data_IF_857818827285
#
_entry.id   IF_857818827285
#
_cell.length_a   1.000
_cell.length_b   1.000
_cell.length_c   1.000
_cell.angle_alpha   90.00
_cell.angle_beta   90.00
_cell.angle_gamma   90.00
#
_symmetry.space_group_name_H-M   'P 1'
#
loop_
_entity.id
_entity.type
_entity.pdbx_description
1 polymer ?
#
# COMPACT_ATOMS: atom_id res chain seq x y z
N UNK A 1 -20.50 -72.09 8.88
CA UNK A 1 -21.53 -72.58 9.74
C UNK A 1 -22.26 -70.78 9.50
N UNK A 2 -23.13 -70.72 9.30
CA UNK A 2 -24.54 -70.62 9.70
C UNK A 2 -25.00 -69.36 10.35
N UNK A 3 -26.12 -68.33 9.99
CA UNK A 3 -27.30 -68.64 9.51
C UNK A 3 -27.79 -67.61 9.11
N UNK A 4 -28.75 -67.51 8.31
CA UNK A 4 -29.59 -66.12 7.96
C UNK A 4 -30.97 -66.30 9.09
N UNK A 5 -31.53 -64.84 9.31
CA UNK A 5 -32.84 -64.77 9.49
C UNK A 5 -33.52 -63.43 9.50
N UNK A 6 -34.33 -63.84 8.89
CA UNK A 6 -35.10 -62.52 8.33
C UNK A 6 -36.24 -62.32 9.54
N UNK A 7 -36.95 -60.65 9.23
CA UNK A 7 -38.53 -60.23 9.49
C UNK A 7 -38.63 -59.87 11.47
N UNK A 8 -38.94 -58.85 10.96
CA UNK A 8 -40.68 -58.22 11.44
C UNK A 8 -41.26 -57.40 11.25
N UNK A 9 -42.01 -56.88 10.24
CA UNK A 9 -43.12 -55.65 10.19
C UNK A 9 -43.71 -56.11 11.77
N UNK A 10 -44.62 -55.08 12.43
CA UNK A 10 -45.55 -54.68 12.75
C UNK A 10 -45.17 -54.03 13.97
N UNK A 11 -46.14 -53.12 14.57
CA UNK A 11 -46.20 -52.39 15.37
C UNK A 11 -47.53 -50.99 15.27
N UNK A 12 -48.27 -50.92 14.93
CA UNK A 12 -49.66 -49.88 15.04
C UNK A 12 -49.90 -50.16 16.86
N UNK A 13 -50.20 -49.02 17.40
CA UNK A 13 -50.86 -48.58 18.51
C UNK A 13 -50.89 -46.70 18.75
N UNK A 14 -52.10 -46.88 18.29
CA UNK A 14 -53.33 -46.13 19.40
C UNK A 14 -52.66 -45.43 20.72
N UNK A 15 -53.38 -44.33 21.44
CA UNK A 15 -54.41 -43.18 20.84
C UNK A 15 -54.48 -42.76 21.78
N UNK A 16 -54.88 -41.13 21.62
CA UNK A 16 -55.42 -39.82 22.29
C UNK A 16 -55.79 -38.62 21.38
N UNK A 17 -56.96 -38.65 21.01
CA UNK A 17 -57.27 -37.25 20.55
C UNK A 17 -58.68 -36.84 21.64
N UNK A 18 -58.34 -36.12 22.33
CA UNK A 18 -59.00 -35.68 22.82
C UNK A 18 -59.03 -33.98 22.37
N UNK A 19 -60.57 -33.40 22.50
CA UNK A 19 -61.23 -32.71 21.01
C UNK A 19 -61.04 -30.95 21.68
N UNK A 20 -61.54 -30.24 20.27
CA UNK A 20 -61.19 -28.92 19.91
C UNK A 20 -61.23 -27.95 19.32
N UNK A 21 -61.90 -27.85 18.43
CA UNK A 21 -61.73 -27.46 17.12
C UNK A 21 -60.25 -26.36 16.97
N UNK A 22 -60.35 -25.96 16.09
CA UNK A 22 -59.15 -24.72 15.43
C UNK A 22 -57.87 -26.21 14.32
N UNK A 23 -57.70 -26.21 12.87
CA UNK A 23 -56.49 -26.37 12.23
C UNK A 23 -55.50 -26.19 12.99
N UNK A 24 -55.03 -27.00 13.68
CA UNK A 24 -53.78 -27.87 13.66
C UNK A 24 -53.13 -28.27 13.20
N UNK A 25 -52.16 -27.50 12.21
CA UNK A 25 -50.80 -28.36 11.63
C UNK A 25 -49.46 -29.19 11.96
N UNK A 26 -50.21 -30.54 12.26
CA UNK A 26 -48.82 -31.10 12.69
C UNK A 26 -47.36 -31.23 12.15
N UNK A 27 -46.83 -30.01 12.94
CA UNK A 27 -45.23 -30.41 12.97
C UNK A 27 -44.78 -31.67 12.95
N UNK A 28 -44.62 -32.61 11.68
CA UNK A 28 -43.81 -33.85 11.87
C UNK A 28 -42.44 -33.68 12.13
N UNK A 29 -42.06 -33.91 13.38
CA UNK A 29 -40.46 -33.63 13.80
C UNK A 29 -39.73 -35.13 13.24
N UNK A 30 -39.24 -35.05 11.85
CA UNK A 30 -38.21 -36.11 11.72
C UNK A 30 -37.22 -36.28 12.47
N UNK A 31 -36.46 -37.36 13.04
CA UNK A 31 -35.46 -37.57 14.13
C UNK A 31 -34.15 -36.66 13.47
N UNK A 32 -33.54 -35.60 14.32
CA UNK A 32 -32.14 -35.00 12.92
C UNK A 32 -31.73 -35.98 12.88
N UNK A 33 -31.52 -36.35 11.31
CA UNK A 33 -30.03 -36.74 10.61
C UNK A 33 -28.82 -35.94 11.39
N UNK A 34 -27.79 -36.45 12.05
CA UNK A 34 -26.80 -35.67 12.24
C UNK A 34 -25.44 -35.81 10.81
N UNK A 35 -26.20 -35.05 10.11
CA UNK A 35 -25.15 -35.00 8.85
C UNK A 35 -23.82 -34.61 10.29
N UNK A 36 -22.73 -35.37 9.53
CA UNK A 36 -21.61 -35.16 10.24
C UNK A 36 -20.82 -34.48 9.35
N UNK A 37 -20.78 -32.96 10.23
CA UNK A 37 -20.80 -31.75 9.38
C UNK A 37 -19.37 -32.12 9.11
N UNK A 38 -19.38 -31.51 7.31
CA UNK A 38 -17.84 -32.40 6.48
C UNK A 38 -17.28 -33.00 6.84
N UNK A 39 -17.55 -33.30 5.13
CA UNK A 39 -16.34 -34.77 5.44
C UNK A 39 -15.13 -35.07 6.22
N UNK A 40 -14.62 -35.36 7.32
CA UNK A 40 -13.45 -35.25 8.22
C UNK A 40 -12.35 -35.79 7.56
N UNK A 41 -12.88 -36.60 6.05
CA UNK A 41 -11.00 -36.77 5.17
C UNK A 41 -10.80 -35.42 4.20
N UNK A 42 -11.55 -34.67 4.04
CA UNK A 42 -11.98 -32.70 3.27
C UNK A 42 -11.01 -32.24 3.89
N UNK A 43 -10.99 -32.42 5.54
CA UNK A 43 -10.64 -31.61 6.43
C UNK A 43 -9.05 -32.15 7.53
N UNK A 44 -8.80 -33.53 6.89
CA UNK A 44 -7.67 -33.72 7.30
C UNK A 44 -6.89 -33.18 6.90
N UNK A 45 -6.53 -32.95 5.88
CA UNK A 45 -4.99 -31.87 5.49
C UNK A 45 -5.56 -30.23 5.89
N UNK A 46 -6.57 -30.12 6.71
CA UNK A 46 -6.43 -29.03 7.72
C UNK A 46 -5.88 -28.32 9.10
N UNK A 47 -4.79 -27.99 8.92
CA UNK A 47 -4.21 -27.54 10.03
C UNK A 47 -5.59 -27.56 11.70
N UNK A 48 -5.41 -28.30 12.58
CA UNK A 48 -6.14 -28.48 13.29
C UNK A 48 -6.38 -27.43 14.16
N UNK A 49 -5.28 -26.44 14.43
CA UNK A 49 -5.47 -25.14 15.11
C UNK A 49 -6.06 -24.18 14.31
N UNK A 50 -7.60 -23.18 14.85
CA UNK A 50 -8.09 -22.22 14.37
C UNK A 50 -6.88 -21.37 13.78
N UNK A 51 -6.65 -20.82 13.07
CA UNK A 51 -6.02 -19.47 12.10
C UNK A 51 -6.37 -18.52 13.42
N UNK A 52 -6.68 -18.31 14.51
CA UNK A 52 -6.58 -16.90 15.19
C UNK A 52 -5.35 -17.78 16.16
N UNK A 53 -5.76 -18.96 16.93
CA UNK A 53 -4.86 -19.49 18.00
C UNK A 53 -3.05 -19.72 16.59
N UNK A 54 -3.18 -20.31 15.52
CA UNK A 54 -1.98 -19.93 15.06
C UNK A 54 -1.13 -18.88 14.58
N UNK A 55 -2.06 -17.88 14.47
CA UNK A 55 -1.31 -16.50 14.84
C UNK A 55 -1.05 -16.02 15.96
N UNK A 56 -1.97 -16.29 16.51
CA UNK A 56 -1.20 -15.91 18.50
C UNK A 56 -0.12 -16.56 18.35
N UNK A 57 -0.22 -17.59 18.02
CA UNK A 57 1.22 -18.62 18.74
C UNK A 57 2.28 -18.14 17.74
N UNK A 58 2.53 -17.48 16.69
CA UNK A 58 3.05 -17.15 15.88
C UNK A 58 3.09 -15.69 16.28
N UNK A 59 2.34 -14.77 16.67
CA UNK A 59 2.07 -13.96 17.26
C UNK A 59 3.19 -13.52 18.33
N UNK A 60 3.49 -14.49 19.16
CA UNK A 60 4.28 -14.58 20.98
C UNK A 60 5.71 -15.46 20.71
N UNK A 61 5.62 -16.20 19.59
CA UNK A 61 6.93 -16.37 18.95
C UNK A 61 7.88 -15.25 18.17
N UNK A 62 7.22 -14.53 17.71
CA UNK A 62 7.70 -13.40 16.82
C UNK A 62 8.09 -12.50 17.95
N UNK A 63 6.71 -12.05 19.29
CA UNK A 63 7.13 -11.14 20.44
C UNK A 63 8.44 -12.15 20.91
N UNK A 64 8.60 -13.06 21.49
CA UNK A 64 10.07 -13.69 21.89
C UNK A 64 11.41 -13.77 21.37
N UNK A 65 11.27 -13.94 19.98
CA UNK A 65 12.10 -13.88 18.86
C UNK A 65 12.59 -12.39 18.50
N UNK A 66 12.00 -11.55 19.00
CA UNK A 66 11.97 -10.39 18.64
C UNK A 66 12.66 -9.57 20.19
N UNK A 67 11.74 -9.89 21.29
CA UNK A 67 12.94 -9.77 22.34
C UNK A 67 14.42 -10.62 22.97
N UNK A 68 14.25 -11.70 22.21
CA UNK A 68 15.84 -12.13 22.21
C UNK A 68 16.77 -11.42 21.11
N UNK A 69 15.72 -11.49 19.81
CA UNK A 69 17.19 -10.62 18.83
C UNK A 69 17.35 -9.11 19.27
N UNK A 70 16.15 -8.64 19.55
CA UNK A 70 16.46 -7.21 20.44
C UNK A 70 17.28 -7.09 21.65
N UNK A 71 17.38 -7.70 22.24
CA UNK A 71 18.67 -8.06 23.14
C UNK A 71 20.03 -8.21 22.52
N UNK A 72 19.79 -9.09 21.71
CA UNK A 72 21.19 -9.79 21.11
C UNK A 72 21.83 -8.33 20.00
N UNK A 73 20.73 -7.29 19.17
CA UNK A 73 21.09 -6.58 18.93
C UNK A 73 21.33 -5.48 19.93
N UNK A 74 21.16 -4.91 20.71
CA UNK A 74 21.41 -4.01 21.67
C UNK A 74 22.36 -4.21 22.22
N UNK A 75 23.11 -5.67 22.30
CA UNK A 75 24.23 -5.76 22.88
C UNK A 75 25.33 -5.80 21.89
N UNK A 76 25.28 -5.84 20.89
CA UNK A 76 25.88 -5.90 19.34
C UNK A 76 26.37 -4.16 18.77
N UNK A 77 24.69 -3.51 18.78
CA UNK A 77 24.66 -2.44 19.14
C UNK A 77 24.94 -0.93 19.85
N UNK A 78 25.16 -1.20 20.82
CA UNK A 78 25.97 -1.06 21.41
C UNK A 78 27.40 -0.75 21.63
N UNK A 79 27.83 -1.83 21.21
CA UNK A 79 29.97 -2.45 20.79
C UNK A 79 29.71 -1.63 19.52
N UNK A 80 28.76 -1.41 18.76
CA UNK A 80 28.96 -0.49 17.25
C UNK A 80 28.98 1.24 17.65
N UNK A 81 28.12 1.65 18.43
CA UNK A 81 27.76 2.95 18.91
C UNK A 81 29.11 3.57 19.88
N UNK A 82 29.58 2.79 20.64
CA UNK A 82 30.96 3.14 21.30
C UNK A 82 32.24 3.49 20.45
N UNK A 83 31.92 3.03 18.80
CA UNK A 83 33.05 2.51 17.75
C UNK A 83 32.92 4.17 17.11
N UNK A 84 32.25 4.86 16.99
CA UNK A 84 32.71 6.24 16.26
C UNK A 84 31.90 7.98 16.16
N UNK A 85 32.33 8.47 18.00
CA UNK A 85 31.75 9.67 17.74
C UNK A 85 33.08 10.66 16.61
N UNK A 86 32.12 10.49 15.17
CA UNK A 86 32.99 11.93 14.64
C UNK A 86 33.84 10.91 13.52
N UNK A 87 34.01 9.89 12.91
CA UNK A 87 34.36 9.56 11.80
C UNK A 87 33.85 9.67 10.44
N UNK A 88 34.02 11.05 9.76
CA UNK A 88 34.08 11.00 8.34
C UNK A 88 32.62 11.19 7.50
N UNK A 89 32.28 12.00 7.35
CA UNK A 89 31.32 12.42 7.24
C UNK A 89 31.60 13.29 5.38
N UNK A 90 32.46 12.54 5.00
CA UNK A 90 33.01 12.88 3.49
C UNK A 90 32.33 12.81 2.55
N UNK A 91 31.89 13.38 1.69
CA UNK A 91 31.22 13.51 0.32
C UNK A 91 31.36 12.32 -0.02
N UNK A 92 30.21 11.36 -0.80
CA UNK A 92 30.25 10.20 -1.05
C UNK A 92 29.85 10.42 -2.72
N UNK A 93 30.46 9.74 -3.37
CA UNK A 93 30.48 9.70 -4.83
C UNK A 93 28.69 9.00 -5.45
N UNK A 94 27.59 9.50 -6.09
CA UNK A 94 26.75 8.63 -6.19
C UNK A 94 26.54 7.56 -6.91
N UNK A 95 28.35 6.99 -7.64
CA UNK A 95 27.84 5.81 -8.07
C UNK A 95 28.12 4.79 -7.02
N UNK A 96 29.00 5.19 -5.44
CA UNK A 96 29.03 4.43 -4.75
C UNK A 96 27.96 3.65 -3.87
N UNK A 97 26.74 4.57 -4.25
CA UNK A 97 25.33 4.40 -4.04
C UNK A 97 24.39 3.41 -4.69
N UNK A 98 25.09 3.33 -5.76
CA UNK A 98 24.69 2.64 -7.41
C UNK A 98 24.03 1.11 -6.92
N UNK A 99 22.93 0.72 -6.87
CA UNK A 99 22.40 -0.21 -7.00
C UNK A 99 21.45 -0.77 -8.53
N UNK A 100 21.67 -2.05 -8.79
CA UNK A 100 20.21 -2.43 -9.89
C UNK A 100 20.14 -4.55 -9.34
N UNK A 101 19.06 -4.37 -9.81
CA UNK A 101 17.97 -5.55 -9.33
C UNK A 101 17.59 -6.12 -10.78
N UNK A 102 17.77 -6.89 -11.33
CA UNK A 102 16.83 -7.75 -12.41
C UNK A 102 15.88 -8.42 -12.01
N UNK A 103 14.45 -8.38 -12.68
CA UNK A 103 13.33 -8.72 -12.10
C UNK A 103 12.63 -9.99 -13.41
N UNK A 104 13.32 -10.68 -13.61
CA UNK A 104 12.95 -12.09 -14.68
C UNK A 104 11.34 -11.77 -14.83
N UNK A 105 10.88 -11.70 -15.32
CA UNK A 105 8.88 -11.60 -15.17
C UNK A 105 8.85 -11.94 -16.58
N UNK A 106 9.52 -12.29 -17.21
CA UNK A 106 9.28 -13.44 -18.99
C UNK A 106 10.10 -14.44 -18.69
N UNK A 107 11.08 -14.88 -18.04
CA UNK A 107 12.25 -15.82 -17.66
C UNK A 107 11.46 -16.70 -16.97
N UNK A 108 10.54 -16.29 -15.74
CA UNK A 108 10.04 -17.28 -14.56
C UNK A 108 8.35 -16.85 -14.16
N UNK A 109 7.94 -17.72 -14.91
CA UNK A 109 5.98 -17.61 -14.96
C UNK A 109 6.05 -17.51 -13.13
N UNK A 110 6.36 -18.22 -12.46
CA UNK A 110 5.90 -18.36 -11.00
C UNK A 110 6.21 -17.16 -10.64
N UNK A 111 7.17 -16.13 -10.88
CA UNK A 111 7.22 -14.99 -10.23
C UNK A 111 6.30 -13.81 -10.59
N UNK A 112 6.37 -14.05 -11.98
CA UNK A 112 5.13 -14.01 -12.57
C UNK A 112 4.11 -13.44 -11.84
N UNK A 113 3.38 -14.59 -11.64
CA UNK A 113 1.78 -14.83 -11.23
C UNK A 113 1.71 -13.60 -10.04
N UNK A 114 2.97 -13.06 -9.27
CA UNK A 114 2.78 -12.53 -8.32
C UNK A 114 2.78 -11.08 -9.10
N UNK A 115 3.52 -10.50 -9.84
CA UNK A 115 3.19 -8.72 -10.41
C UNK A 115 2.32 -9.16 -11.67
N UNK A 116 1.40 -10.16 -12.16
CA UNK A 116 0.46 -9.75 -12.76
C UNK A 116 -1.06 -9.60 -12.33
N UNK A 117 -1.94 -8.79 -12.91
CA UNK A 117 -3.06 -8.77 -12.71
C UNK A 117 -4.08 -9.77 -13.67
N UNK A 118 -5.47 -10.14 -13.05
CA UNK A 118 -6.44 -10.95 -13.39
C UNK A 118 -6.67 -10.87 -14.94
N UNK A 119 -6.17 -9.25 -15.60
CA UNK A 119 -6.44 -8.90 -16.64
C UNK A 119 -5.37 -8.63 -17.73
N UNK A 120 -3.81 -9.21 -17.21
CA UNK A 120 -2.98 -9.77 -18.04
C UNK A 120 -1.87 -8.38 -17.57
N UNK A 121 -1.96 -7.43 -17.38
CA UNK A 121 -1.72 -6.26 -16.66
C UNK A 121 -0.16 -5.94 -15.43
N UNK A 122 0.93 -5.38 -16.07
CA UNK A 122 1.78 -5.85 -14.72
C UNK A 122 1.30 -4.74 -13.37
N UNK A 123 1.08 -5.25 -12.30
CA UNK A 123 0.65 -4.66 -10.87
C UNK A 123 2.03 -3.86 -10.23
N UNK A 124 1.37 -2.47 -10.85
CA UNK A 124 2.25 -1.05 -10.20
C UNK A 124 2.70 -1.18 -8.80
N UNK A 125 1.62 -1.86 -7.50
CA UNK A 125 1.96 -2.16 -6.41
C UNK A 125 2.91 -2.85 -6.08
N UNK A 126 2.93 -3.92 -6.88
CA UNK A 126 4.33 -4.78 -7.05
C UNK A 126 5.35 -4.27 -6.67
N UNK A 127 5.38 -3.79 -8.14
CA UNK A 127 6.48 -2.80 -8.50
C UNK A 127 7.09 -2.01 -7.21
N UNK A 128 6.13 -1.45 -6.98
CA UNK A 128 6.34 0.10 -5.87
C UNK A 128 7.26 -0.84 -4.22
N UNK A 129 6.32 -2.04 -4.57
CA UNK A 129 7.54 -2.77 -3.10
C UNK A 129 8.37 -2.95 -3.31
N UNK A 130 8.79 -3.26 -4.14
CA UNK A 130 10.29 -3.73 -5.01
C UNK A 130 11.10 -2.47 -5.00
N UNK A 131 10.50 -1.01 -5.48
CA UNK A 131 11.48 -0.07 -5.98
C UNK A 131 11.61 0.84 -3.74
N UNK A 132 10.45 0.68 -3.04
CA UNK A 132 10.98 0.88 -1.94
C UNK A 132 12.17 0.24 -1.05
N UNK A 133 12.17 -1.36 -1.04
CA UNK A 133 13.05 -1.97 -0.94
C UNK A 133 14.16 -1.67 -1.71
N UNK A 134 14.47 -1.75 -2.91
CA UNK A 134 15.27 -0.90 -2.90
C UNK A 134 15.82 0.21 -2.74
N UNK A 135 15.35 1.11 -2.83
CA UNK A 135 15.33 2.45 -2.12
C UNK A 135 16.14 2.10 -0.53
N UNK A 136 15.47 1.29 -0.56
CA UNK A 136 16.28 0.78 1.10
C UNK A 136 17.37 0.71 1.59
N UNK A 137 17.87 -0.69 0.35
CA UNK A 137 19.48 -0.81 0.06
C UNK A 137 20.38 -0.12 -0.11
N UNK A 138 19.59 0.81 -1.29
CA UNK A 138 20.39 2.06 -2.02
C UNK A 138 20.83 3.07 -0.71
N UNK A 139 19.88 3.62 0.26
CA UNK A 139 20.60 4.34 1.39
C UNK A 139 21.05 3.53 2.32
N UNK A 140 20.55 2.44 2.65
CA UNK A 140 21.85 1.66 3.46
C UNK A 140 23.69 1.30 2.96
N UNK A 141 23.84 1.60 1.25
CA UNK A 141 25.21 1.22 0.96
C UNK A 141 25.89 2.86 1.34
N UNK A 142 24.81 3.70 1.14
CA UNK A 142 25.17 5.48 1.40
C UNK A 142 25.79 5.91 3.12
N UNK A 143 24.60 5.04 3.58
CA UNK A 143 24.49 5.38 5.00
C UNK A 143 25.79 4.53 5.93
N UNK A 144 25.76 3.20 5.72
CA UNK A 144 26.06 1.93 6.35
C UNK A 144 25.54 1.46 7.38
N UNK A 145 25.91 0.62 8.27
CA UNK A 145 25.06 -0.24 9.32
C UNK A 145 24.73 0.81 10.65
N UNK A 146 25.30 1.90 10.64
CA UNK A 146 25.09 2.79 11.51
C UNK A 146 24.09 3.44 12.05
N UNK A 147 23.30 3.69 11.40
CA UNK A 147 21.87 4.25 11.15
C UNK A 147 20.71 3.42 10.52
N UNK A 148 19.60 3.31 11.39
CA UNK A 148 18.50 2.91 10.27
C UNK A 148 17.94 3.77 9.52
N UNK A 149 17.49 3.47 8.24
CA UNK A 149 17.03 4.23 6.68
C UNK A 149 15.21 3.63 7.32
N UNK A 150 14.43 5.27 6.95
CA UNK A 150 13.26 4.91 6.59
C UNK A 150 12.38 5.34 5.52
N UNK A 151 12.10 5.08 4.66
CA UNK A 151 11.00 5.72 3.63
C UNK A 151 10.13 6.91 4.42
N UNK A 152 10.71 8.08 3.72
CA UNK A 152 9.76 9.47 4.72
C UNK A 152 8.72 9.83 3.53
N UNK A 153 8.82 9.97 2.27
CA UNK A 153 7.82 9.67 1.18
C UNK A 153 8.50 9.27 -0.14
N UNK A 154 6.96 8.97 -1.53
CA UNK A 154 7.60 8.38 -2.26
C UNK A 154 6.67 9.85 -2.97
N UNK A 155 7.68 10.74 -3.78
CA UNK A 155 7.36 11.90 -4.27
C UNK A 155 7.02 12.33 -5.90
N UNK A 156 7.94 12.19 -6.40
CA UNK A 156 8.15 11.92 -8.24
C UNK A 156 7.79 10.61 -8.92
N UNK A 157 6.84 10.36 -9.80
CA UNK A 157 6.19 8.80 -10.34
C UNK A 157 6.26 9.36 -11.65
N UNK A 158 7.21 9.05 -12.37
CA UNK A 158 6.90 9.39 -13.69
C UNK A 158 6.90 8.69 -14.87
N UNK A 159 5.30 7.93 -15.20
CA UNK A 159 5.31 6.62 -16.06
C UNK A 159 5.90 7.21 -17.71
N UNK A 160 6.67 7.08 -18.10
CA UNK A 160 7.09 7.22 -19.93
C UNK A 160 6.18 6.25 -20.50
N UNK A 161 6.24 5.09 -20.55
CA UNK A 161 5.09 4.24 -20.97
C UNK A 161 4.53 3.30 -20.33
N UNK A 162 3.62 2.72 -20.43
CA UNK A 162 2.43 1.78 -19.83
C UNK A 162 3.15 0.34 -20.03
N UNK A 163 3.06 -0.21 -18.93
CA UNK A 163 3.93 -1.90 -18.64
C UNK A 163 2.71 -2.45 -19.03
N UNK A 164 2.47 -2.40 -20.86
CA UNK A 164 1.95 -3.28 -21.30
C UNK A 164 2.92 -4.88 -21.58
N UNK A 165 3.39 -5.15 -21.79
CA UNK A 165 4.41 -6.06 -22.39
C UNK A 165 5.32 -6.65 -21.37
N UNK A 166 4.85 -8.09 -21.30
CA UNK A 166 5.86 -8.86 -20.04
C UNK A 166 6.99 -8.82 -20.55
N UNK A 167 7.71 -8.52 -19.72
CA UNK A 167 9.42 -8.32 -20.39
C UNK A 167 9.99 -8.53 -18.48
N UNK A 168 11.66 -8.86 -18.84
CA UNK A 168 12.52 -8.86 -17.88
C UNK A 168 12.46 -7.33 -17.76
N UNK A 169 12.17 -7.00 -16.11
CA UNK A 169 12.49 -5.62 -15.79
C UNK A 169 13.89 -5.65 -15.18
N UNK A 170 14.52 -4.57 -15.47
CA UNK A 170 15.39 -3.64 -14.50
C UNK A 170 15.55 -2.84 -13.75
N UNK A 171 15.26 -2.72 -12.31
CA UNK A 171 15.27 -1.71 -11.52
C UNK A 171 16.57 -1.00 -10.90
N UNK A 172 16.65 0.01 -10.79
CA UNK A 172 18.34 0.66 -10.57
C UNK A 172 17.95 1.84 -9.84
N UNK A 173 18.73 2.14 -9.19
CA UNK A 173 19.01 3.76 -8.66
C UNK A 173 20.00 4.15 -7.97
N UNK A 174 20.01 5.36 -7.57
CA UNK A 174 21.14 5.73 -6.78
C UNK A 174 20.41 6.80 -5.64
N UNK A 175 21.25 7.51 -4.76
CA UNK A 175 21.52 8.55 -4.14
C UNK A 175 21.69 9.65 -4.90
N UNK A 176 20.80 10.55 -5.52
CA UNK A 176 21.04 12.01 -6.54
C UNK A 176 21.59 13.23 -5.29
N UNK A 177 20.44 13.21 -4.37
CA UNK A 177 20.63 14.21 -3.64
C UNK A 177 21.32 14.23 -2.04
N UNK A 178 21.64 14.69 -1.49
CA UNK A 178 22.03 13.88 0.41
C UNK A 178 21.84 15.75 1.06
N UNK A 179 21.04 15.91 1.99
CA UNK A 179 21.45 16.99 2.77
C UNK A 179 22.59 17.42 3.53
N UNK A 180 23.33 16.66 3.92
CA UNK A 180 24.37 16.19 4.47
C UNK A 180 23.53 16.54 6.68
N UNK A 181 22.18 16.46 6.52
CA UNK A 181 21.39 16.67 7.65
C UNK A 181 20.82 14.82 7.74
N UNK A 182 19.76 14.71 7.95
CA UNK A 182 19.43 13.36 8.07
C UNK A 182 18.51 12.83 7.15
N UNK A 183 18.50 13.92 5.52
CA UNK A 183 17.73 13.03 4.27
C UNK A 183 18.27 13.37 2.95
N UNK A 184 17.94 12.26 2.53
CA UNK A 184 18.76 12.07 1.01
C UNK A 184 17.81 11.83 0.15
N UNK A 185 17.64 11.73 -0.67
CA UNK A 185 16.92 11.77 -2.51
C UNK A 185 17.13 10.38 -3.22
N UNK A 186 16.36 9.82 -3.11
CA UNK A 186 17.09 7.75 -4.37
C UNK A 186 16.15 7.81 -5.47
N UNK A 187 17.24 8.56 -6.61
CA UNK A 187 16.11 8.31 -7.90
C UNK A 187 16.51 6.83 -7.96
N UNK A 188 15.87 6.34 -8.81
CA UNK A 188 14.80 5.08 -9.40
C UNK A 188 14.41 5.23 -10.66
N UNK A 189 14.81 4.03 -11.59
CA UNK A 189 14.52 3.40 -12.59
C UNK A 189 14.15 2.01 -12.97
N UNK A 190 13.17 2.07 -13.44
CA UNK A 190 12.48 0.87 -14.09
C UNK A 190 12.98 0.83 -15.99
N UNK A 191 13.41 0.08 -16.27
CA UNK A 191 13.53 0.05 -17.76
C UNK A 191 13.78 -1.63 -18.06
N UNK A 192 13.53 -1.72 -19.31
CA UNK A 192 13.40 -2.80 -20.14
C UNK A 192 14.56 -3.83 -19.62
N UNK A 193 15.43 -5.12 -19.63
CA UNK A 193 16.67 -5.67 -19.30
C UNK A 193 17.29 -5.76 -21.24
N UNK A 194 18.61 -5.14 -20.95
CA UNK A 194 19.01 -5.13 -22.52
C UNK A 194 19.03 -6.31 -22.90
N UNK A 195 19.08 -7.01 -24.62
CA UNK A 195 19.44 -7.44 -25.10
C UNK A 195 21.07 -8.21 -24.74
N UNK A 196 21.54 -9.37 -24.80
CA UNK A 196 22.58 -9.59 -24.25
C UNK A 196 23.55 -8.90 -25.25
N UNK A 197 24.88 -8.36 -24.41
CA UNK A 197 25.69 -7.42 -25.09
C UNK A 197 25.99 -6.35 -25.32
N UNK A 198 24.84 -5.62 -24.64
CA UNK A 198 24.27 -4.54 -24.21
C UNK A 198 24.31 -3.71 -22.80
N UNK A 199 24.60 -4.71 -21.93
CA UNK A 199 24.32 -4.18 -20.16
C UNK A 199 25.25 -3.11 -19.86
N UNK A 200 26.11 -2.59 -20.49
CA UNK A 200 26.88 -1.11 -19.93
C UNK A 200 26.51 -0.35 -21.12
N UNK A 201 25.95 -0.16 -21.96
CA UNK A 201 25.24 1.24 -22.42
C UNK A 201 24.49 1.65 -21.61
N UNK A 202 24.13 3.13 -21.87
CA UNK A 202 22.74 4.23 -21.11
C UNK A 202 22.03 3.50 -21.82
N UNK A 203 20.75 3.55 -21.17
CA UNK A 203 19.26 2.79 -21.30
C UNK A 203 18.83 3.94 -22.40
N UNK A 204 18.39 3.23 -23.38
CA UNK A 204 17.54 4.45 -24.39
C UNK A 204 16.28 4.63 -23.62
N UNK A 205 15.85 5.77 -24.30
CA UNK A 205 14.48 6.17 -23.51
C UNK A 205 13.29 5.32 -23.91
N UNK A 206 13.49 4.76 -25.12
CA UNK A 206 12.36 3.98 -25.45
C UNK A 206 12.58 2.87 -24.26
N UNK A 207 13.18 2.76 -23.67
CA UNK A 207 13.70 1.10 -22.72
C UNK A 207 12.98 1.57 -21.36
N UNK A 208 12.92 3.15 -21.04
CA UNK A 208 12.24 3.23 -20.27
C UNK A 208 11.07 3.35 -19.53
N UNK A 209 10.36 2.61 -18.92
CA UNK A 209 9.42 2.73 -18.59
C UNK A 209 8.88 3.95 -17.38
N UNK A 210 9.48 3.67 -15.68
CA UNK A 210 9.32 4.31 -15.06
C UNK A 210 10.53 5.00 -14.57
N UNK A 211 10.34 6.41 -14.36
CA UNK A 211 11.47 6.57 -12.57
C UNK A 211 10.92 7.03 -12.09
N UNK A 212 10.94 7.32 -10.74
CA UNK A 212 10.64 7.54 -9.28
C UNK A 212 11.70 8.06 -8.60
N UNK A 213 11.29 8.95 -7.25
CA UNK A 213 11.95 9.81 -6.45
C UNK A 213 11.80 9.73 -4.92
N UNK A 214 12.40 8.55 -4.09
CA UNK A 214 12.24 8.38 -2.81
C UNK A 214 13.08 9.22 -1.75
N UNK A 215 12.39 9.95 -1.18
CA UNK A 215 12.85 10.65 0.64
C UNK A 215 13.38 9.47 1.20
N UNK A 216 14.36 9.58 1.78
CA UNK A 216 14.51 8.73 2.86
C UNK A 216 15.38 9.50 3.81
N UNK A 217 14.88 8.66 5.25
CA UNK A 217 15.46 9.56 6.11
C UNK A 217 16.39 9.06 7.26
N UNK A 218 17.50 9.00 7.32
CA UNK A 218 17.97 8.53 8.34
C UNK A 218 17.87 8.69 9.99
N UNK A 219 17.75 7.98 10.68
CA UNK A 219 17.68 8.05 12.23
C UNK A 219 18.77 6.91 13.26
N UNK A 220 18.75 7.52 13.95
CA UNK A 220 19.51 6.53 15.43
C UNK A 220 18.50 5.26 15.77
N UNK A 221 19.13 4.05 15.13
CA UNK A 221 18.33 2.92 15.84
C UNK A 221 17.71 2.24 17.33
N UNK A 222 18.73 3.40 18.05
CA UNK A 222 18.11 3.90 19.65
C UNK A 222 17.26 4.47 19.68
N UNK A 223 17.57 5.50 19.55
CA UNK A 223 17.26 6.65 19.80
C UNK A 223 15.67 6.84 19.01
N UNK A 224 15.68 6.72 17.75
CA UNK A 224 14.78 7.00 16.80
C UNK A 224 14.58 8.57 16.57
N UNK A 225 16.05 9.76 16.33
CA UNK A 225 15.96 10.76 16.75
C UNK A 225 16.77 10.86 14.96
N UNK A 226 16.30 12.02 14.49
CA UNK A 226 17.38 11.91 13.19
C UNK A 226 18.84 11.97 13.37
N UNK A 227 19.48 11.54 12.31
CA UNK A 227 21.22 10.96 12.45
C UNK A 227 21.56 12.31 11.34
N UNK A 228 23.12 12.85 11.21
CA UNK A 228 24.12 12.91 10.45
C UNK A 228 24.14 12.31 8.99
N UNK A 229 24.14 12.36 7.93
CA UNK A 229 24.65 11.44 6.95
C UNK A 229 25.99 12.54 6.36
N UNK A 230 26.10 11.24 5.09
CA UNK A 230 27.06 11.86 4.16
C UNK A 230 26.53 12.65 3.11
N UNK A 231 27.04 13.64 2.75
CA UNK A 231 27.14 14.28 1.94
C UNK A 231 26.93 13.74 0.40
N UNK A 232 26.32 13.88 -1.03
CA UNK A 232 26.40 13.18 -2.47
C UNK A 232 27.37 14.38 -2.59
N UNK A 233 28.42 14.20 -3.28
CA UNK A 233 29.30 14.21 -4.82
C UNK A 233 29.15 14.03 -5.81
N UNK A 234 28.44 15.30 -7.13
CA UNK A 234 27.97 14.39 -8.07
C UNK A 234 29.72 14.43 -8.88
N UNK A 235 29.53 13.68 -10.19
CA UNK A 235 30.83 13.43 -10.94
C UNK A 235 30.41 13.75 -12.48
N UNK A 236 30.57 14.29 -12.70
CA UNK A 236 30.26 15.09 -14.34
C UNK A 236 29.17 15.53 -14.61
N UNK A 237 29.01 16.32 -15.93
CA UNK A 237 27.69 16.96 -15.94
C UNK A 237 26.39 16.72 -15.92
N UNK A 238 26.13 15.05 -15.96
CA UNK A 238 25.06 14.17 -16.13
C UNK A 238 24.87 14.35 -14.93
N UNK A 239 25.34 13.60 -13.83
CA UNK A 239 25.13 13.81 -12.14
C UNK A 239 24.66 15.01 -11.57
N UNK A 240 25.66 15.96 -11.80
CA UNK A 240 25.04 17.26 -11.06
C UNK A 240 24.07 18.00 -12.39
N UNK A 241 23.62 17.64 -13.46
CA UNK A 241 21.92 18.09 -13.65
C UNK A 241 21.27 17.11 -12.83
N UNK A 242 21.40 16.05 -12.69
CA UNK A 242 20.44 15.26 -11.37
C UNK A 242 20.22 15.58 -9.98
N UNK A 243 22.02 16.24 -9.93
CA UNK A 243 22.26 16.46 -8.10
C UNK A 243 21.20 17.88 -8.16
N UNK A 244 21.23 18.73 -9.59
CA UNK A 244 20.62 19.83 -9.22
C UNK A 244 19.24 19.54 -9.03
N UNK A 245 18.04 19.02 -9.88
CA UNK A 245 17.00 18.37 -10.11
C UNK A 245 17.03 17.71 -8.99
N UNK A 246 17.72 17.45 -7.96
CA UNK A 246 16.93 16.57 -6.53
C UNK A 246 17.26 17.54 -5.68
N UNK A 247 17.73 18.64 -5.77
CA UNK A 247 18.15 19.88 -4.68
C UNK A 247 16.61 20.77 -5.48
N UNK A 248 16.68 20.80 -6.30
CA UNK A 248 15.22 21.74 -6.50
C UNK A 248 13.92 21.27 -5.79
N UNK A 249 14.09 19.72 -6.31
CA UNK A 249 12.82 19.03 -5.72
C UNK A 249 12.86 19.14 -4.31
N UNK A 250 13.84 19.05 -3.56
CA UNK A 250 14.14 19.39 -1.58
C UNK A 250 13.68 20.47 -1.52
N UNK A 251 13.88 21.81 -2.65
CA UNK A 251 13.93 23.09 -1.92
C UNK A 251 11.66 23.23 -2.14
N UNK A 252 11.81 22.85 -3.65
CA UNK A 252 9.92 23.07 -3.52
C UNK A 252 9.36 22.49 -2.34
N UNK A 253 10.28 21.09 -2.07
CA UNK A 253 9.09 20.46 -1.02
C UNK A 253 9.24 21.14 0.50
N UNK A 254 10.35 21.42 0.83
CA UNK A 254 10.73 22.86 2.09
C UNK A 254 10.18 23.72 2.06
N UNK A 255 9.64 24.32 0.62
CA UNK A 255 8.68 25.54 0.25
C UNK A 255 7.12 24.92 0.90
N UNK A 256 6.82 23.96 0.27
CA UNK A 256 5.31 23.05 0.16
C UNK A 256 5.22 22.68 1.36
N UNK A 257 5.84 22.86 2.21
CA UNK A 257 5.87 22.02 3.78
C UNK A 257 5.08 23.02 4.98
N UNK A 258 5.48 24.08 4.76
CA UNK A 258 4.85 25.20 5.00
C UNK A 258 3.69 26.12 4.29
N UNK A 259 2.89 25.56 3.94
CA UNK A 259 1.85 26.17 2.56
C UNK A 259 0.32 25.17 2.77
N UNK A 260 0.78 24.81 4.09
CA UNK A 260 -0.43 23.87 4.46
C UNK A 260 -1.77 24.65 4.98
N UNK A 261 -3.37 24.60 4.34
CA UNK A 261 -4.00 25.09 4.75
C UNK A 261 -4.58 25.36 5.92
N UNK A 262 -3.64 24.73 6.87
CA UNK A 262 -3.62 24.77 8.53
C UNK A 262 -2.76 26.03 9.14
N UNK A 263 -1.72 25.88 8.13
CA UNK A 263 -0.73 27.01 8.67
C UNK A 263 -0.65 28.32 7.74
N UNK A 264 -1.22 27.99 7.06
CA UNK A 264 -1.44 29.83 6.57
C UNK A 264 -2.85 29.59 5.71
N UNK A 265 -3.32 30.83 5.55
CA UNK A 265 -4.64 31.55 4.78
C UNK A 265 -4.46 31.55 3.69
N UNK A 266 -5.32 30.61 2.63
CA UNK A 266 -4.88 30.52 1.09
C UNK A 266 -4.87 31.76 0.37
N UNK A 267 -3.83 31.95 -0.29
CA UNK A 267 -3.34 33.17 -1.22
C UNK A 267 -4.39 33.28 -2.03
N UNK A 268 -4.32 34.82 -2.62
CA UNK A 268 -5.28 35.50 -3.50
C UNK A 268 -5.76 34.46 -5.06
N UNK A 269 -4.26 34.23 -5.71
CA UNK A 269 -4.18 33.28 -7.01
C UNK A 269 -4.91 32.04 -6.29
N UNK A 270 -4.82 31.46 -4.97
CA UNK A 270 -5.70 30.45 -4.60
C UNK A 270 -7.49 30.35 -4.70
N UNK A 271 -7.39 31.78 -3.74
CA UNK A 271 -8.91 32.05 -3.53
C UNK A 271 -9.57 32.17 -4.84
N UNK A 272 -9.25 32.86 -5.66
CA UNK A 272 -9.71 33.17 -6.96
C UNK A 272 -9.92 31.70 -7.87
N UNK A 273 -9.12 30.31 -7.45
CA UNK A 273 -8.93 29.40 -8.02
C UNK A 273 -10.14 28.72 -7.66
N UNK A 274 -10.49 28.70 -6.14
CA UNK A 274 -11.70 28.47 -5.47
C UNK A 274 -13.06 29.07 -5.73
N UNK A 275 -12.72 29.92 -5.98
CA UNK A 275 -13.79 31.03 -6.20
C UNK A 275 -14.02 30.26 -7.53
N UNK A 276 -13.53 30.13 -8.73
CA UNK A 276 -13.60 29.44 -9.95
C UNK A 276 -14.39 28.51 -10.32
N UNK A 277 -13.90 27.33 -8.79
CA UNK A 277 -14.07 25.94 -9.01
C UNK A 277 -15.22 26.02 -8.36
N UNK A 278 -15.91 26.59 -7.36
CA UNK A 278 -17.10 26.93 -7.12
C UNK A 278 -18.10 27.57 -7.98
N UNK A 279 -17.93 28.39 -8.72
CA UNK A 279 -18.96 28.72 -9.26
C UNK A 279 -19.07 27.95 -11.12
N UNK A 280 -18.01 27.00 -11.18
CA UNK A 280 -18.58 25.65 -12.02
C UNK A 280 -19.23 24.60 -11.48
N UNK A 281 -18.78 24.53 -10.03
CA UNK A 281 -19.77 23.11 -9.15
C UNK A 281 -21.58 23.98 -9.56
N UNK A 282 -21.82 25.21 -9.19
CA UNK A 282 -23.07 25.87 -9.69
C UNK A 282 -23.91 25.60 -10.49
N UNK A 283 -23.10 25.73 -11.52
CA UNK A 283 -23.45 25.17 -13.43
C UNK A 283 -24.20 23.45 -12.73
N UNK A 284 -23.28 22.74 -12.66
CA UNK A 284 -23.63 21.20 -12.12
C UNK A 284 -24.62 21.40 -11.40
N UNK A 285 -25.36 22.23 -10.37
CA UNK A 285 -26.22 22.29 -9.71
C UNK A 285 -27.86 22.57 -10.60
N UNK A 286 -27.57 23.47 -10.98
CA UNK A 286 -28.81 24.00 -12.03
C UNK A 286 -29.42 23.65 -13.18
N UNK A 287 -28.29 22.76 -13.93
CA UNK A 287 -28.57 21.87 -15.27
C UNK A 287 -28.17 20.64 -15.25
N UNK A 288 -28.96 19.85 -15.03
CA UNK A 288 -28.48 18.19 -15.04
C UNK A 288 -28.66 17.99 -16.25
N UNK A 289 -28.35 18.39 -17.29
CA UNK A 289 -28.48 17.75 -19.12
C UNK A 289 -27.10 18.37 -19.68
N UNK A 290 -26.49 19.10 -18.93
CA UNK A 290 -25.09 19.64 -19.29
C UNK A 290 -24.11 18.47 -18.79
N UNK A 291 -24.19 17.35 -19.28
CA UNK A 291 -22.90 16.28 -18.93
C UNK A 291 -21.94 16.78 -20.03
N UNK A 292 -20.92 17.64 -19.82
CA UNK A 292 -19.91 17.19 -20.89
C UNK A 292 -19.92 15.99 -21.43
N UNK A 293 -20.27 15.60 -22.68
CA UNK A 293 -19.78 14.19 -23.46
C UNK A 293 -18.31 13.73 -22.94
N UNK A 294 -18.87 12.15 -22.63
CA UNK A 294 -17.79 11.68 -22.33
C UNK A 294 -17.03 11.53 -23.07
N UNK A 295 -15.42 12.30 -22.76
CA UNK A 295 -14.52 12.41 -24.02
C UNK A 295 -14.43 10.77 -24.67
N UNK A 296 -14.69 11.03 -25.99
CA UNK A 296 -14.38 9.87 -27.25
C UNK A 296 -13.17 9.09 -27.00
N UNK A 297 -12.91 7.87 -26.60
CA UNK A 297 -11.79 7.41 -26.66
C UNK A 297 -10.34 7.59 -27.08
N UNK A 298 -10.08 8.60 -27.44
CA UNK A 298 -8.79 9.53 -28.43
C UNK A 298 -8.13 10.25 -27.58
N UNK A 299 -8.58 11.15 -26.59
CA UNK A 299 -8.02 12.17 -25.86
C UNK A 299 -6.63 11.78 -24.62
N UNK A 300 -5.81 12.47 -24.89
CA UNK A 300 -4.19 11.84 -24.64
C UNK A 300 -4.50 12.93 -22.84
N UNK A 301 -4.87 11.71 -21.69
CA UNK A 301 -5.02 13.11 -20.51
C UNK A 301 -3.35 13.07 -19.81
N UNK A 302 -3.05 14.28 -19.84
CA UNK A 302 -1.89 14.78 -18.86
C UNK A 302 -2.54 14.81 -17.80
N UNK A 303 -2.69 13.89 -16.84
CA UNK A 303 -3.03 13.80 -15.48
C UNK A 303 -1.82 14.60 -14.50
N UNK A 304 -2.13 15.73 -14.27
CA UNK A 304 -1.12 16.72 -13.39
C UNK A 304 -0.90 16.39 -12.04
N UNK A 305 -2.10 15.82 -11.37
CA UNK A 305 -2.03 15.15 -9.95
C UNK A 305 -3.47 14.32 -9.59
N UNK A 306 -3.30 13.22 -9.00
CA UNK A 306 -4.31 12.23 -8.38
C UNK A 306 -3.78 12.83 -6.57
N UNK A 307 -4.69 13.63 -6.22
CA UNK A 307 -5.01 13.75 -4.86
C UNK A 307 -6.24 12.83 -4.32
N UNK A 308 -5.72 11.45 -4.58
CA UNK A 308 -7.51 10.74 -4.19
C UNK A 308 -7.33 11.39 -2.71
N UNK A 309 -8.75 12.07 -2.90
CA UNK A 309 -9.22 12.33 -1.47
C UNK A 309 -10.91 11.53 -1.97
N UNK A 310 -10.73 10.20 -0.98
CA UNK A 310 -11.70 9.46 -0.83
C UNK A 310 -12.72 10.36 0.29
N UNK A 311 -14.00 10.90 -0.16
CA UNK A 311 -14.87 11.67 0.88
C UNK A 311 -15.27 10.82 1.69
N UNK A 312 -15.13 10.65 2.95
CA UNK A 312 -16.03 10.19 4.42
C UNK A 312 -17.35 9.92 3.90
N UNK A 313 -17.53 8.97 3.40
CA UNK A 313 -18.93 8.30 3.28
C UNK A 313 -19.45 8.66 4.54
N UNK A 314 -20.27 9.24 5.33
CA UNK A 314 -21.42 9.84 6.11
C UNK A 314 -22.70 8.84 5.90
N UNK A 315 -21.77 7.96 6.10
CA UNK A 315 -23.48 6.61 6.40
C UNK A 315 -24.61 7.69 7.24
N UNK A 316 -25.15 8.89 7.43
CA UNK A 316 -26.32 9.15 7.79
C UNK A 316 -27.48 8.24 8.08
N UNK A 317 -27.91 7.33 9.06
CA UNK A 317 -28.75 6.57 9.82
C UNK A 317 -30.15 7.62 9.54
N UNK A 318 -31.30 7.16 9.00
CA UNK A 318 -32.14 7.53 9.05
C UNK A 318 -33.46 7.44 9.91
N UNK A 319 -33.59 8.77 11.33
CA UNK A 319 -34.19 8.94 12.10
C UNK A 319 -35.46 9.40 11.25
N UNK A 320 -36.33 7.93 11.75
CA UNK A 320 -37.52 7.81 11.31
C UNK A 320 -38.51 9.65 12.45
N UNK A 321 -38.96 10.30 11.16
CA UNK A 321 -39.87 11.88 11.34
C UNK A 321 -41.40 11.22 11.81
N UNK A 322 -41.50 11.68 13.21
CA UNK A 322 -42.63 11.20 13.70
C UNK A 322 -43.87 13.18 14.00
N UNK A 323 -44.37 13.21 13.02
CA UNK A 323 -45.23 14.61 13.08
C UNK A 323 -46.44 14.97 14.49
N UNK A 324 -46.20 15.48 15.58
CA UNK A 324 -46.95 16.05 16.65
C UNK A 324 -47.16 17.11 16.51
N UNK A 325 -48.39 17.70 15.58
CA UNK A 325 -48.92 19.14 15.78
C UNK A 325 -49.32 19.37 17.36
N UNK A 326 -48.72 20.82 17.63
CA UNK A 326 -49.07 21.37 18.76
C UNK A 326 -50.45 21.92 18.28
N UNK A 327 -51.62 22.01 18.84
CA UNK A 327 -52.70 22.87 19.01
C UNK A 327 -52.76 24.05 20.05
N UNK A 328 -53.40 25.46 19.93
CA UNK A 328 -53.09 26.75 20.07
C UNK A 328 -54.17 26.48 21.56
N UNK A 329 -54.04 27.46 22.40
CA UNK A 329 -55.26 27.93 23.61
C UNK A 329 -54.19 29.04 24.35
N UNK A 330 -54.99 30.32 24.88
CA UNK A 330 -54.86 31.19 24.15
C UNK A 330 -54.67 32.26 25.38
N UNK A 331 -54.35 33.39 24.90
CA UNK A 331 -53.73 34.57 25.43
C UNK A 331 -54.97 35.24 27.02
N UNK A 332 -54.18 35.52 28.04
CA UNK A 332 -54.50 36.63 29.20
C UNK A 332 -55.17 37.86 28.63
N UNK A 333 -56.44 38.37 29.14
CA UNK A 333 -56.97 39.47 29.48
C UNK A 333 -55.82 40.39 30.37
#
# INVERSE_FOLDING_TARGET
MSMKSLGRLRGVGWNACVGGGGYARCFSMGSRRETDGVYRELTAMRTRVPFIEAWRKEEAKRKGKEEDMEKEKRGEMQKVVKGGEGEGLEMKRMKDSFHRVILPLASDPWLLDNYITASGHIRLGAIFMDLDALAGVISYKHTGDRVMTVTAAVDRITLSRPLLEICDLELSGQVTFATGRSSMEVSLQVCKVPSAGQENQPRRKEDVFMECAFTMVSLDPVTKKAVRIAGVQPEGEVEEAWFERGRKSYDKKKRELGRGLRSMEPDDEESDLIHRLWLKTLDYHDYPSDFPPTPSSSTLFILHSLRLQLPPLLLRHPHQSNPTHPTPSPTPH
#
